data_IF_052823771224
#
_entry.id   IF_052823771224
#
_cell.length_a   1.000
_cell.length_b   1.000
_cell.length_c   1.000
_cell.angle_alpha   90.00
_cell.angle_beta   90.00
_cell.angle_gamma   90.00
#
_symmetry.space_group_name_H-M   'P 1'
#
loop_
_entity.id
_entity.type
_entity.pdbx_description
1 polymer ?
#
# COMPACT_ATOMS: atom_id res chain seq x y z
N UNK A 1 9.64 -6.17 -51.86
CA UNK A 1 8.58 -5.97 -50.97
C UNK A 1 8.32 -5.51 -49.80
N UNK A 2 8.44 -4.12 -49.29
CA UNK A 2 8.30 -4.29 -48.15
C UNK A 2 7.11 -3.96 -47.62
N UNK A 3 6.51 -4.95 -46.82
CA UNK A 3 5.02 -4.90 -46.75
C UNK A 3 4.99 -3.51 -45.48
N UNK A 4 4.00 -3.00 -46.15
CA UNK A 4 3.92 -1.39 -45.03
C UNK A 4 3.13 -1.98 -44.06
N UNK A 5 2.74 -2.01 -43.14
CA UNK A 5 2.87 -1.44 -42.04
C UNK A 5 1.09 -1.41 -41.86
N UNK A 6 0.14 -1.96 -41.40
CA UNK A 6 -1.16 -1.10 -41.44
C UNK A 6 -1.27 -0.54 -40.14
N UNK A 7 -1.36 0.93 -40.48
CA UNK A 7 -1.80 1.62 -39.14
C UNK A 7 -2.50 1.44 -38.43
N UNK A 8 -2.82 1.30 -37.36
CA UNK A 8 -3.97 0.94 -36.34
C UNK A 8 -4.46 2.12 -35.74
N UNK A 9 -4.75 3.21 -36.25
CA UNK A 9 -5.13 4.41 -35.66
C UNK A 9 -5.69 4.10 -34.20
N UNK A 10 -6.63 3.44 -34.21
CA UNK A 10 -7.92 3.31 -32.94
C UNK A 10 -7.03 2.35 -32.14
N UNK A 11 -6.45 1.71 -32.11
CA UNK A 11 -5.68 0.54 -31.33
C UNK A 11 -4.63 1.49 -30.64
N UNK A 12 -4.03 2.40 -31.59
CA UNK A 12 -2.77 3.50 -30.55
C UNK A 12 -4.10 4.32 -29.39
N UNK A 13 -5.41 4.66 -30.10
CA UNK A 13 -6.00 6.02 -29.32
C UNK A 13 -6.30 5.32 -28.52
N UNK A 14 -7.15 3.91 -28.25
CA UNK A 14 -7.53 2.90 -26.89
C UNK A 14 -6.55 2.88 -26.21
N UNK A 15 -5.23 2.72 -26.17
CA UNK A 15 -3.80 2.77 -26.08
C UNK A 15 -4.06 4.17 -24.83
N UNK A 16 -3.52 5.02 -25.51
CA UNK A 16 -4.07 5.89 -25.01
C UNK A 16 -5.05 6.30 -23.77
N UNK A 17 -6.06 6.69 -24.30
CA UNK A 17 -7.04 6.35 -23.04
C UNK A 17 -7.48 5.77 -21.99
N UNK A 18 -7.29 4.66 -22.17
CA UNK A 18 -6.95 3.57 -21.20
C UNK A 18 -5.83 4.00 -20.30
N UNK A 19 -4.66 4.11 -20.86
CA UNK A 19 -3.83 4.89 -19.52
C UNK A 19 -4.13 6.21 -19.23
N UNK A 20 -4.49 7.05 -19.79
CA UNK A 20 -5.37 8.05 -19.01
C UNK A 20 -6.36 7.95 -18.15
N UNK A 21 -7.42 6.81 -18.53
CA UNK A 21 -8.47 6.47 -17.49
C UNK A 21 -7.59 5.76 -16.23
N UNK A 22 -6.70 5.07 -16.36
CA UNK A 22 -6.22 4.18 -15.78
C UNK A 22 -5.44 5.42 -14.49
N UNK A 23 -4.70 6.18 -14.92
CA UNK A 23 -3.72 7.20 -14.19
C UNK A 23 -5.52 8.20 -13.48
N UNK A 24 -6.52 8.23 -14.05
CA UNK A 24 -7.14 8.96 -13.34
C UNK A 24 -8.01 8.97 -12.80
N UNK A 25 -8.54 7.41 -12.62
CA UNK A 25 -9.29 6.47 -11.67
C UNK A 25 -8.59 5.59 -11.21
N UNK A 26 -7.49 5.95 -10.99
CA UNK A 26 -6.45 4.97 -10.09
C UNK A 26 -6.58 5.07 -8.66
N UNK A 27 -7.25 3.83 -8.26
CA UNK A 27 -7.88 3.75 -6.53
C UNK A 27 -6.57 3.98 -5.68
N UNK A 28 -6.95 5.32 -4.82
CA UNK A 28 -6.45 5.69 -3.34
C UNK A 28 -5.69 4.42 -2.99
N UNK A 29 -4.84 5.09 -1.83
CA UNK A 29 -4.35 3.87 -1.08
C UNK A 29 -5.09 3.59 0.50
N UNK A 30 -5.94 4.75 0.66
CA UNK A 30 -7.21 4.21 1.39
C UNK A 30 -8.32 3.07 0.96
N UNK A 31 -8.31 3.51 -0.39
CA UNK A 31 -9.43 2.84 -0.60
C UNK A 31 -9.24 1.20 -1.17
N UNK A 32 -7.75 0.91 -1.71
CA UNK A 32 -7.19 -0.29 -1.82
C UNK A 32 -7.59 -0.98 -0.75
N UNK A 33 -6.42 -0.44 0.78
CA UNK A 33 -6.21 -1.46 1.72
C UNK A 33 -7.19 -0.89 2.77
N UNK A 34 -8.32 -0.17 2.42
CA UNK A 34 -9.73 -0.54 3.37
C UNK A 34 -10.27 -2.03 3.62
N UNK A 35 -10.32 -2.01 4.82
CA UNK A 35 -10.61 -3.65 5.48
C UNK A 35 -11.99 -3.57 6.43
N UNK A 36 -12.92 -4.39 6.12
CA UNK A 36 -14.08 -4.70 7.03
C UNK A 36 -13.60 -5.96 8.40
N UNK A 37 -13.31 -5.80 9.39
CA UNK A 37 -12.87 -6.14 10.59
C UNK A 37 -13.76 -7.43 10.82
N UNK A 38 -15.21 -6.87 10.81
CA UNK A 38 -16.43 -8.25 10.73
C UNK A 38 -16.15 -9.24 9.90
N UNK A 39 -16.25 -8.65 8.55
CA UNK A 39 -16.47 -10.08 7.09
C UNK A 39 -14.66 -10.06 7.38
N UNK A 40 -13.51 -9.76 6.90
CA UNK A 40 -12.33 -9.57 6.56
C UNK A 40 -12.55 -9.60 5.27
N UNK A 41 -13.21 -8.38 4.77
CA UNK A 41 -13.19 -8.64 3.43
C UNK A 41 -12.83 -7.46 2.80
N UNK A 42 -11.80 -7.12 1.97
CA UNK A 42 -11.53 -5.99 1.46
C UNK A 42 -12.73 -5.16 0.78
N UNK A 43 -13.32 -3.94 0.83
CA UNK A 43 -14.74 -3.48 0.08
C UNK A 43 -14.10 -3.63 -1.43
N UNK A 44 -12.88 -2.73 -1.52
CA UNK A 44 -12.42 -2.31 -3.35
C UNK A 44 -13.05 -3.38 -3.85
N UNK A 45 -11.86 -4.65 -3.77
CA UNK A 45 -12.12 -6.21 -4.20
C UNK A 45 -12.81 -7.13 -4.17
N UNK A 46 -13.78 -7.00 -2.69
CA UNK A 46 -14.28 -7.93 -2.55
C UNK A 46 -14.26 -9.11 -2.02
N UNK A 47 -12.75 -9.06 -2.06
CA UNK A 47 -12.05 -10.57 -1.35
C UNK A 47 -11.36 -10.31 -0.12
N UNK A 48 -11.80 -11.73 0.47
CA UNK A 48 -11.42 -12.22 1.51
C UNK A 48 -10.09 -12.31 2.18
N UNK A 49 -9.47 -12.06 3.09
CA UNK A 49 -8.15 -11.76 3.87
C UNK A 49 -7.79 -13.44 3.99
N UNK A 50 -6.74 -13.83 3.45
CA UNK A 50 -6.12 -15.49 4.33
C UNK A 50 -6.60 -15.44 5.78
N UNK A 51 -7.28 -16.74 5.79
CA UNK A 51 -7.27 -16.74 7.63
C UNK A 51 -6.13 -16.83 8.32
N UNK A 52 -4.92 -17.25 8.33
CA UNK A 52 -3.52 -17.21 8.98
C UNK A 52 -3.48 -15.49 8.91
N UNK A 53 -3.91 -14.57 8.92
CA UNK A 53 -3.46 -13.19 8.88
C UNK A 53 -4.49 -12.42 9.66
N UNK A 54 -5.87 -13.63 9.80
CA UNK A 54 -6.81 -12.75 10.67
C UNK A 54 -6.46 -12.09 11.98
N UNK A 55 -5.80 -13.24 12.50
CA UNK A 55 -5.16 -12.97 14.35
C UNK A 55 -4.19 -11.44 14.16
N UNK A 56 -3.50 -11.66 13.23
CA UNK A 56 -2.17 -10.26 13.29
C UNK A 56 -3.52 -9.00 13.05
N UNK A 57 -4.22 -9.29 11.71
CA UNK A 57 -5.10 -7.91 11.30
C UNK A 57 -6.12 -7.54 12.97
N UNK A 58 -6.13 -7.86 13.85
CA UNK A 58 -6.84 -7.24 14.83
C UNK A 58 -6.30 -7.17 16.02
N UNK A 59 -4.76 -7.58 16.18
CA UNK A 59 -4.10 -7.36 17.00
C UNK A 59 -3.00 -6.27 16.73
N UNK A 60 -2.58 -6.36 15.65
CA UNK A 60 -1.35 -5.49 15.22
C UNK A 60 -1.86 -4.07 14.58
N UNK A 61 -1.20 -3.12 14.71
CA UNK A 61 -1.77 -1.95 14.69
C UNK A 61 -0.99 -1.64 12.81
N UNK A 62 -1.43 -0.95 11.92
CA UNK A 62 -1.31 -0.86 11.03
C UNK A 62 0.09 0.50 10.92
N UNK A 63 1.16 0.28 10.46
CA UNK A 63 2.30 1.05 10.59
C UNK A 63 1.59 2.66 10.67
N UNK A 64 1.07 3.04 9.62
CA UNK A 64 0.34 4.36 9.68
C UNK A 64 -0.54 5.10 10.61
N UNK A 65 -1.37 3.67 11.23
CA UNK A 65 -1.84 4.16 12.53
C UNK A 65 -1.30 4.84 13.41
N UNK A 66 0.33 4.29 13.79
CA UNK A 66 0.78 4.29 14.91
C UNK A 66 1.74 5.74 14.69
N UNK A 67 2.24 5.89 13.50
CA UNK A 67 2.52 7.06 12.69
C UNK A 67 2.24 8.00 12.85
N UNK A 68 0.94 8.15 12.89
CA UNK A 68 -0.22 9.35 12.88
C UNK A 68 -0.24 10.42 14.25
N UNK A 69 -0.30 9.67 15.20
CA UNK A 69 0.16 10.05 16.59
C UNK A 69 1.18 10.63 17.10
N UNK A 70 2.30 10.57 16.03
CA UNK A 70 3.98 11.31 16.54
C UNK A 70 3.83 12.50 15.55
N UNK A 71 4.55 13.15 16.52
CA UNK A 71 5.00 14.67 15.61
C UNK A 71 6.13 13.93 14.31
N UNK A 72 5.66 14.83 13.25
CA UNK A 72 6.37 14.52 12.00
C UNK A 72 6.04 12.97 11.34
N UNK A 73 5.37 12.77 11.83
CA UNK A 73 5.17 10.96 11.83
C UNK A 73 6.45 10.16 11.81
N UNK A 74 6.83 10.10 12.96
CA UNK A 74 7.79 9.60 13.37
C UNK A 74 9.16 9.20 12.62
N UNK A 75 8.99 10.40 11.58
CA UNK A 75 10.31 11.01 11.03
C UNK A 75 11.86 10.65 12.07
N UNK A 76 12.73 9.28 11.57
CA UNK A 76 14.01 9.20 12.23
C UNK A 76 14.03 7.93 13.17
N UNK A 77 12.30 7.93 13.54
CA UNK A 77 12.39 6.53 14.48
C UNK A 77 12.45 5.30 13.33
N UNK A 78 12.64 4.44 14.95
CA UNK A 78 13.07 2.53 14.02
C UNK A 78 12.12 2.21 14.11
N UNK A 79 11.73 1.51 13.11
CA UNK A 79 9.93 0.66 13.12
C UNK A 79 10.58 -1.01 13.22
N UNK A 80 10.11 -2.18 13.56
CA UNK A 80 10.24 -3.44 13.49
C UNK A 80 8.94 -4.24 13.38
N UNK A 81 8.99 -5.67 12.83
CA UNK A 81 7.29 -5.72 12.30
C UNK A 81 8.01 -7.06 13.23
N UNK A 82 6.56 -7.41 13.45
CA UNK A 82 6.63 -8.87 14.49
C UNK A 82 6.79 -10.17 14.02
N UNK A 83 6.54 -10.70 12.80
CA UNK A 83 7.03 -11.41 11.95
C UNK A 83 8.38 -12.01 11.64
N UNK A 84 9.06 -10.61 11.90
CA UNK A 84 10.93 -10.44 11.64
C UNK A 84 11.32 -10.86 13.05
N UNK A 85 10.52 -10.63 14.25
CA UNK A 85 10.91 -10.70 15.30
C UNK A 85 11.01 -12.24 15.89
N UNK A 86 9.91 -12.82 14.94
CA UNK A 86 9.48 -14.66 15.45
C UNK A 86 10.69 -15.03 14.18
N UNK A 87 10.88 -14.46 12.91
CA UNK A 87 11.47 -15.38 12.25
C UNK A 87 13.12 -15.24 12.90
N UNK A 88 13.69 -13.76 12.79
CA UNK A 88 14.94 -13.80 12.74
C UNK A 88 15.86 -13.40 13.53
N UNK A 89 16.87 -13.56 14.38
CA UNK A 89 17.31 -14.12 15.98
C UNK A 89 17.88 -12.19 16.01
N UNK A 90 18.24 -11.88 14.72
CA UNK A 90 18.83 -10.60 14.26
C UNK A 90 18.30 -9.26 14.41
N UNK A 91 18.23 -8.16 14.88
CA UNK A 91 17.37 -7.19 15.09
C UNK A 91 16.88 -6.32 14.10
N UNK A 92 15.87 -6.86 13.41
CA UNK A 92 15.52 -6.64 11.93
C UNK A 92 14.64 -5.15 12.09
N UNK A 93 14.53 -3.80 12.21
CA UNK A 93 14.28 -2.92 11.71
C UNK A 93 14.87 -1.88 10.42
N UNK A 94 13.43 -0.84 10.37
CA UNK A 94 13.41 0.14 9.34
C UNK A 94 13.79 1.60 9.76
N UNK A 95 14.76 2.60 9.53
CA UNK A 95 14.53 3.65 10.09
C UNK A 95 13.36 4.24 9.15
N UNK A 96 12.62 5.40 9.80
CA UNK A 96 11.81 6.16 8.64
C UNK A 96 12.50 7.36 8.42
N UNK A 97 13.07 7.74 7.23
CA UNK A 97 13.33 8.73 6.79
C UNK A 97 12.66 10.10 6.06
N UNK A 98 11.49 9.14 5.37
CA UNK A 98 10.82 10.30 4.80
C UNK A 98 8.95 9.23 4.81
N UNK A 99 8.01 10.34 4.80
CA UNK A 99 6.65 9.61 5.27
C UNK A 99 5.84 10.60 4.28
N UNK A 100 5.05 9.55 2.86
CA UNK A 100 4.22 10.24 2.14
C UNK A 100 2.64 9.73 2.60
N UNK A 101 2.04 10.66 3.04
CA UNK A 101 0.45 10.31 3.29
C UNK A 101 -0.46 10.70 2.25
N UNK A 102 -0.86 9.73 2.05
CA UNK A 102 -2.70 9.85 1.68
C UNK A 102 -3.71 10.62 2.70
N UNK A 103 -3.35 11.81 1.72
CA UNK A 103 -4.59 12.80 2.37
C UNK A 103 -5.77 12.25 2.48
N UNK A 104 -6.31 11.59 1.66
CA UNK A 104 -7.76 11.07 1.24
C UNK A 104 -8.42 10.39 2.19
N UNK A 105 -7.57 9.68 3.16
CA UNK A 105 -7.42 8.52 4.63
C UNK A 105 -8.66 9.45 5.19
N UNK A 106 -9.87 9.13 6.02
CA UNK A 106 -10.85 9.74 6.74
C UNK A 106 -9.66 8.68 8.12
N UNK A 107 -10.10 9.17 9.08
CA UNK A 107 -8.73 8.88 10.13
C UNK A 107 -8.95 7.10 10.60
N UNK A 108 -9.59 6.45 10.69
CA UNK A 108 -9.38 4.94 10.48
C UNK A 108 -9.37 4.32 9.10
N UNK A 109 -8.64 4.94 8.80
CA UNK A 109 -8.28 3.91 6.90
C UNK A 109 -6.25 4.65 6.03
N UNK A 110 -5.90 5.51 7.35
CA UNK A 110 -4.37 5.13 6.95
C UNK A 110 -3.51 4.20 6.39
N UNK A 111 -3.15 4.28 4.97
CA UNK A 111 -1.97 2.93 4.63
C UNK A 111 -0.81 3.43 3.42
N UNK A 112 -0.03 3.01 3.02
CA UNK A 112 1.36 2.68 3.57
C UNK A 112 2.38 3.56 3.37
N UNK A 113 3.49 3.92 4.49
CA UNK A 113 4.50 4.25 4.34
C UNK A 113 5.54 4.53 3.65
N UNK A 114 6.02 4.78 2.47
CA UNK A 114 7.29 4.24 1.65
C UNK A 114 8.62 4.52 3.20
N UNK A 115 8.92 3.58 3.12
CA UNK A 115 10.38 3.49 4.09
C UNK A 115 11.72 2.95 3.30
N UNK A 116 12.71 3.27 3.95
CA UNK A 116 13.87 2.87 2.72
C UNK A 116 14.84 2.01 4.08
N UNK A 117 15.18 0.92 3.66
CA UNK A 117 15.81 0.15 4.56
C UNK A 117 17.01 0.28 4.23
N UNK A 118 17.46 0.53 5.67
CA UNK A 118 18.73 0.67 5.97
C UNK A 118 19.12 -0.72 6.32
N UNK A 119 19.98 -1.63 5.97
CA UNK A 119 20.33 -2.90 6.45
C UNK A 119 21.98 -2.36 6.82
N UNK A 120 22.13 -2.42 8.55
CA UNK A 120 23.76 -2.39 8.95
C UNK A 120 24.15 -3.54 8.99
#
# INVERSE_FOLDING_TARGET
MVKKKRLRLIAEMARKIRAYRELKSRPRESQKYALDYETMKRPHTGKMLPVLAWQDVRRESRLFSLLAGMRMFGVGRLFTRKSWLEDHSDPSYWQITKVKVDYTAEVRVWIPACCHAGYK
#
